data_IF_229219265984
#
_entry.id   IF_229219265984
#
_cell.length_a   1.000
_cell.length_b   1.000
_cell.length_c   1.000
_cell.angle_alpha   90.00
_cell.angle_beta   90.00
_cell.angle_gamma   90.00
#
_symmetry.space_group_name_H-M   'P 1'
#
loop_
_entity.id
_entity.type
_entity.pdbx_description
1 polymer ?
#
# COMPACT_ATOMS: atom_id res chain seq x y z
N UNK A 1 26.26 33.06 63.26
CA UNK A 1 26.83 31.89 63.49
C UNK A 1 26.11 30.96 62.40
N UNK A 2 26.83 31.17 61.15
CA UNK A 2 26.93 29.81 59.72
C UNK A 2 26.72 28.32 60.50
N UNK A 3 25.77 27.48 61.08
CA UNK A 3 26.08 26.17 60.73
C UNK A 3 26.80 25.31 59.86
N UNK A 4 28.08 24.97 59.43
CA UNK A 4 28.43 23.96 58.39
C UNK A 4 27.58 22.82 58.49
N UNK A 5 27.56 22.87 57.42
CA UNK A 5 26.65 21.18 57.58
C UNK A 5 27.61 19.81 57.56
N UNK A 6 26.71 19.17 58.34
CA UNK A 6 27.52 17.95 58.53
C UNK A 6 27.83 17.36 57.96
N UNK A 7 29.30 16.85 57.58
CA UNK A 7 29.80 15.65 56.77
C UNK A 7 29.22 14.78 56.15
N UNK A 8 28.21 14.05 57.03
CA UNK A 8 27.11 13.26 56.81
C UNK A 8 25.65 13.55 55.56
N UNK A 9 25.65 15.06 55.86
CA UNK A 9 25.08 15.49 54.87
C UNK A 9 25.92 16.22 53.35
N UNK A 10 27.03 16.04 53.32
CA UNK A 10 27.37 16.58 52.09
C UNK A 10 28.07 15.29 51.81
N UNK A 11 28.02 14.14 52.18
CA UNK A 11 28.08 12.59 51.72
C UNK A 11 27.07 12.42 50.92
N UNK A 12 25.87 12.46 51.87
CA UNK A 12 24.58 11.88 51.39
C UNK A 12 24.13 13.27 50.04
N UNK A 13 24.72 14.28 49.65
CA UNK A 13 24.27 15.43 49.06
C UNK A 13 25.60 14.77 47.50
N UNK A 14 26.57 14.23 47.70
CA UNK A 14 27.47 14.13 46.32
C UNK A 14 27.22 12.53 46.14
N UNK A 15 26.31 11.62 46.97
CA UNK A 15 25.80 10.51 46.28
C UNK A 15 24.46 10.60 45.80
N UNK A 16 23.58 11.50 46.31
CA UNK A 16 22.47 11.77 45.47
C UNK A 16 22.74 12.41 43.89
N UNK A 17 23.89 13.14 44.11
CA UNK A 17 24.32 13.31 42.83
C UNK A 17 25.21 12.44 41.84
N UNK A 18 25.71 11.45 42.38
CA UNK A 18 25.94 10.53 41.43
C UNK A 18 25.30 9.70 40.68
N UNK A 19 24.36 9.25 41.48
CA UNK A 19 22.96 8.69 41.41
C UNK A 19 22.23 9.16 40.51
N UNK A 20 21.96 10.38 40.44
CA UNK A 20 21.00 11.32 39.34
C UNK A 20 22.08 11.42 37.98
N UNK A 21 23.31 11.51 38.02
CA UNK A 21 24.12 11.82 36.76
C UNK A 21 24.17 10.44 36.47
N UNK A 22 24.14 8.82 37.02
CA UNK A 22 23.92 7.64 36.53
C UNK A 22 22.38 7.83 35.89
N UNK A 23 21.76 8.16 36.21
CA UNK A 23 19.84 8.02 35.53
C UNK A 23 20.20 8.80 34.63
N UNK A 24 20.85 9.58 34.42
CA UNK A 24 20.63 10.63 33.38
C UNK A 24 21.15 10.42 31.80
N UNK A 25 22.89 9.67 32.41
CA UNK A 25 23.48 8.72 31.04
C UNK A 25 22.50 7.87 30.75
N UNK A 26 22.17 6.55 31.80
CA UNK A 26 21.27 5.56 31.35
C UNK A 26 20.36 6.07 29.91
N UNK A 27 19.23 7.10 30.01
CA UNK A 27 17.96 7.52 29.84
C UNK A 27 18.75 8.43 28.36
N UNK A 28 20.21 8.93 28.67
CA UNK A 28 20.25 9.65 27.17
C UNK A 28 21.01 8.05 26.16
N UNK A 29 21.44 7.28 26.51
CA UNK A 29 21.88 6.45 25.83
C UNK A 29 20.33 5.78 25.26
N UNK A 30 19.76 5.25 25.94
CA UNK A 30 18.00 4.70 25.61
C UNK A 30 17.79 5.48 24.75
N UNK A 31 17.47 6.57 24.68
CA UNK A 31 16.95 7.75 23.69
C UNK A 31 17.93 7.97 22.12
N UNK A 32 19.62 7.46 22.70
CA UNK A 32 20.16 7.10 21.17
C UNK A 32 19.77 5.72 20.60
N UNK A 33 19.93 4.92 21.40
CA UNK A 33 19.41 4.03 20.97
C UNK A 33 17.58 3.26 20.27
N UNK A 34 17.18 4.03 20.84
CA UNK A 34 15.55 4.50 20.50
C UNK A 34 15.68 5.18 19.14
N UNK A 35 16.46 6.06 18.91
CA UNK A 35 16.51 6.84 17.58
C UNK A 35 17.32 5.99 16.29
N UNK A 36 17.99 5.39 16.65
CA UNK A 36 18.95 4.53 15.62
C UNK A 36 17.66 3.26 15.37
N UNK A 37 17.29 2.34 16.32
CA UNK A 37 15.84 1.80 16.08
C UNK A 37 14.75 2.23 15.03
N UNK A 38 14.72 3.39 15.25
CA UNK A 38 13.24 3.99 14.60
C UNK A 38 14.02 3.87 13.37
N UNK A 39 15.65 4.66 12.84
CA UNK A 39 16.14 5.28 11.61
C UNK A 39 16.02 3.79 11.01
N UNK A 40 16.33 2.57 11.82
CA UNK A 40 16.72 0.93 10.70
C UNK A 40 15.26 0.59 10.64
N UNK A 41 14.02 0.42 11.17
CA UNK A 41 13.06 0.70 11.13
C UNK A 41 12.24 1.81 9.57
N UNK A 42 12.78 2.78 10.07
CA UNK A 42 12.21 3.72 8.49
C UNK A 42 12.80 3.34 7.61
N UNK A 43 14.33 2.63 7.08
CA UNK A 43 14.91 2.08 6.25
C UNK A 43 14.29 0.89 5.66
N UNK A 44 14.18 0.07 6.60
CA UNK A 44 13.27 -1.41 6.43
C UNK A 44 11.69 -1.01 5.81
N UNK A 45 11.04 0.36 5.82
CA UNK A 45 9.80 0.46 5.85
C UNK A 45 10.00 1.80 4.55
N UNK A 46 10.89 1.60 3.77
CA UNK A 46 10.98 2.61 2.92
C UNK A 46 10.83 4.30 3.10
N UNK A 47 10.63 4.50 4.44
CA UNK A 47 10.90 5.91 5.14
C UNK A 47 9.72 6.08 5.31
N UNK A 48 8.72 5.39 6.05
CA UNK A 48 7.53 5.23 6.64
C UNK A 48 7.46 4.72 7.65
N UNK A 49 6.98 5.43 9.14
CA UNK A 49 7.13 4.52 10.38
C UNK A 49 6.03 4.20 10.58
N UNK A 50 5.79 2.73 10.43
CA UNK A 50 4.72 1.60 10.66
C UNK A 50 3.95 2.03 12.16
N UNK A 51 4.74 2.45 13.26
CA UNK A 51 3.98 2.86 14.40
C UNK A 51 3.43 4.07 14.85
N UNK A 52 2.93 4.87 13.90
CA UNK A 52 2.61 5.86 13.65
C UNK A 52 1.43 5.94 12.77
N UNK A 53 0.31 6.90 12.87
CA UNK A 53 -0.82 6.69 12.25
C UNK A 53 -0.72 7.57 10.61
N UNK A 54 0.35 8.53 11.34
CA UNK A 54 0.40 9.69 9.42
C UNK A 54 1.82 9.54 9.07
N UNK A 55 2.52 7.77 9.48
CA UNK A 55 3.79 7.65 9.18
C UNK A 55 4.82 8.21 9.87
N UNK A 56 4.48 9.36 10.49
CA UNK A 56 5.41 10.40 10.89
C UNK A 56 6.11 10.00 12.51
N UNK A 57 7.29 10.42 12.56
CA UNK A 57 8.04 9.98 13.68
C UNK A 57 7.71 11.16 14.22
N UNK A 58 7.17 11.43 15.79
CA UNK A 58 7.11 12.26 16.89
C UNK A 58 8.48 12.04 17.74
N UNK A 59 7.92 13.39 19.05
CA UNK A 59 8.88 12.95 19.92
C UNK A 59 8.13 11.48 21.13
N UNK A 60 6.62 11.54 20.76
CA UNK A 60 6.36 10.34 21.39
C UNK A 60 6.60 9.04 20.96
N UNK A 61 7.08 8.70 19.89
CA UNK A 61 7.34 7.49 19.39
C UNK A 61 8.80 7.48 20.04
N UNK A 62 9.64 8.67 19.63
CA UNK A 62 10.90 8.13 20.41
C UNK A 62 10.73 8.09 21.69
N UNK A 63 10.22 8.42 22.82
CA UNK A 63 10.16 8.52 24.11
C UNK A 63 9.30 6.53 24.20
N UNK A 64 8.46 6.28 23.86
CA UNK A 64 7.89 5.53 23.83
C UNK A 64 8.99 3.98 22.99
N UNK A 65 9.73 4.01 22.45
CA UNK A 65 11.07 3.44 21.82
C UNK A 65 12.07 3.34 23.14
N UNK A 66 12.21 4.17 23.34
CA UNK A 66 13.18 4.69 24.70
C UNK A 66 12.54 4.06 26.01
N UNK A 67 11.21 3.66 26.29
CA UNK A 67 10.54 2.83 27.45
C UNK A 67 11.08 4.16 28.75
N UNK A 68 10.54 5.20 28.10
CA UNK A 68 10.91 6.28 28.91
C UNK A 68 9.24 7.04 28.91
N UNK A 69 9.20 7.80 30.02
CA UNK A 69 7.30 8.27 30.27
C UNK A 69 7.53 9.81 29.00
N UNK A 70 6.13 9.32 28.59
CA UNK A 70 6.06 10.60 27.94
C UNK A 70 5.93 11.93 28.08
N UNK A 71 6.03 12.14 29.53
CA UNK A 71 6.01 13.35 30.12
C UNK A 71 7.97 13.81 30.41
N UNK A 72 8.60 12.56 30.14
CA UNK A 72 10.25 12.90 30.00
C UNK A 72 10.73 14.45 29.70
N UNK A 73 10.10 14.88 28.88
CA UNK A 73 10.97 15.96 28.19
C UNK A 73 9.72 17.26 28.76
N UNK A 74 8.90 17.01 29.49
CA UNK A 74 7.88 18.45 29.85
C UNK A 74 8.74 19.12 31.77
N UNK A 75 9.76 18.54 31.96
CA UNK A 75 10.67 19.01 32.92
C UNK A 75 11.73 20.04 32.39
N UNK A 76 11.19 20.91 32.71
CA UNK A 76 11.81 22.08 32.12
C UNK A 76 12.63 22.98 33.20
N UNK A 77 12.68 22.90 34.10
CA UNK A 77 13.53 23.02 35.55
C UNK A 77 14.81 22.12 35.02
N UNK A 78 15.13 20.99 34.41
CA UNK A 78 16.49 20.61 34.04
C UNK A 78 17.26 20.76 32.82
N UNK A 79 18.21 21.54 32.83
CA UNK A 79 19.32 21.90 31.48
C UNK A 79 19.09 20.96 30.42
N UNK A 80 19.90 19.42 31.54
CA UNK A 80 20.15 19.01 30.51
C UNK A 80 19.26 17.85 29.91
N UNK A 81 17.89 17.88 29.88
CA UNK A 81 16.87 17.22 29.25
C UNK A 81 16.37 18.32 28.57
N UNK A 82 16.26 19.63 28.63
CA UNK A 82 16.15 20.49 27.87
C UNK A 82 17.21 20.11 26.56
N UNK A 83 18.69 20.31 26.65
CA UNK A 83 19.45 20.20 25.65
C UNK A 83 19.11 18.47 24.86
N UNK A 84 18.93 17.53 25.67
CA UNK A 84 18.58 16.35 25.45
C UNK A 84 17.22 16.50 23.92
N UNK A 85 16.18 17.38 24.78
CA UNK A 85 15.32 17.15 23.90
C UNK A 85 15.25 18.54 22.64
N UNK A 86 16.10 19.28 22.75
CA UNK A 86 16.79 20.19 21.41
C UNK A 86 16.99 18.86 20.40
N UNK A 87 18.30 18.34 20.57
CA UNK A 87 19.24 17.53 19.77
C UNK A 87 17.88 16.57 19.24
N UNK A 88 16.91 15.75 20.26
CA UNK A 88 15.70 14.98 19.18
C UNK A 88 14.75 15.84 18.49
N UNK A 89 14.28 16.92 19.08
CA UNK A 89 14.04 17.79 17.67
C UNK A 89 14.71 18.64 16.68
N UNK A 90 15.89 18.74 16.45
CA UNK A 90 16.64 18.73 15.00
C UNK A 90 16.70 17.02 14.49
N UNK A 91 17.21 16.29 15.57
CA UNK A 91 16.73 14.98 14.70
C UNK A 91 15.77 14.63 13.97
N UNK A 92 14.50 14.99 14.32
CA UNK A 92 13.28 14.77 13.99
C UNK A 92 12.80 15.19 13.02
N UNK A 93 13.39 17.02 12.84
CA UNK A 93 13.68 17.66 11.54
C UNK A 93 14.13 17.38 10.61
N UNK A 94 15.13 16.38 10.70
CA UNK A 94 16.07 16.16 9.45
C UNK A 94 15.30 14.67 9.40
N UNK A 95 14.67 13.86 9.97
CA UNK A 95 14.05 12.98 9.41
C UNK A 95 12.89 13.16 8.90
N UNK A 96 12.06 14.04 8.95
CA UNK A 96 10.99 14.71 8.72
C UNK A 96 10.63 14.85 7.03
N UNK A 97 12.43 15.24 6.92
CA UNK A 97 12.27 15.91 5.16
C UNK A 97 12.69 14.76 4.90
N UNK A 98 13.66 14.05 5.06
CA UNK A 98 13.54 12.10 4.26
C UNK A 98 12.27 12.08 4.04
N UNK A 99 11.87 11.40 5.24
CA UNK A 99 10.25 10.73 5.45
C UNK A 99 8.91 11.54 4.19
N UNK A 100 8.79 12.60 4.19
CA UNK A 100 8.44 13.40 3.60
C UNK A 100 8.31 13.41 1.72
N UNK A 101 9.64 12.98 1.27
CA UNK A 101 10.32 12.76 0.11
C UNK A 101 9.43 11.68 -0.38
N UNK A 102 9.63 10.50 0.91
CA UNK A 102 9.63 8.93 0.44
C UNK A 102 7.75 9.02 0.07
N UNK A 103 7.10 9.53 1.41
CA UNK A 103 5.86 9.19 1.38
C UNK A 103 5.11 9.93 -0.07
N UNK A 104 5.50 10.75 -0.27
CA UNK A 104 4.94 11.72 -2.08
C UNK A 104 5.23 10.64 -3.01
N UNK A 105 6.51 9.88 -2.79
CA UNK A 105 6.89 9.09 -3.81
C UNK A 105 6.19 7.48 -4.14
N UNK A 106 5.96 7.19 -2.71
CA UNK A 106 5.15 6.02 -2.69
C UNK A 106 3.72 6.16 -2.95
N UNK A 107 3.07 7.45 -2.93
CA UNK A 107 1.54 7.53 -3.39
C UNK A 107 1.60 7.75 -4.97
N UNK A 108 2.75 8.66 -5.13
CA UNK A 108 2.48 8.46 -6.83
C UNK A 108 2.75 7.29 -7.69
N UNK A 109 3.74 6.18 -7.03
CA UNK A 109 3.99 4.76 -6.87
C UNK A 109 2.29 4.09 -6.95
N UNK A 110 2.15 3.82 -5.95
CA UNK A 110 0.96 3.81 -5.63
C UNK A 110 -0.37 3.95 -6.62
N UNK A 111 -0.26 4.92 -6.80
CA UNK A 111 -1.57 5.72 -7.99
C UNK A 111 -1.60 5.35 -9.15
N UNK A 112 0.12 5.40 -10.08
CA UNK A 112 0.72 5.08 -11.05
C UNK A 112 -0.06 3.41 -11.06
N UNK A 113 0.48 2.40 -9.82
CA UNK A 113 -0.25 1.23 -10.24
C UNK A 113 -1.89 1.32 -10.31
N UNK A 114 -2.44 1.46 -9.30
CA UNK A 114 -3.70 1.66 -9.45
C UNK A 114 -4.67 2.18 -10.90
N UNK A 115 -3.93 3.04 -11.44
CA UNK A 115 -4.18 3.97 -12.83
C UNK A 115 -4.27 2.69 -13.65
N UNK A 116 -2.92 2.00 -13.89
CA UNK A 116 -2.34 0.79 -14.60
C UNK A 116 -3.65 -0.21 -14.65
N UNK A 117 -3.68 -1.02 -13.15
CA UNK A 117 -4.69 -1.89 -13.35
C UNK A 117 -6.00 -1.34 -13.86
N UNK A 118 -6.75 -0.07 -13.31
CA UNK A 118 -7.67 0.36 -13.82
C UNK A 118 -8.21 0.50 -15.61
N UNK A 119 -6.80 0.65 -16.11
CA UNK A 119 -6.66 0.72 -17.48
C UNK A 119 -6.82 -0.89 -18.44
N UNK A 120 -6.21 -1.63 -17.35
CA UNK A 120 -6.09 -3.21 -17.80
C UNK A 120 -7.32 -3.79 -17.58
N UNK A 121 -8.25 -3.24 -16.63
CA UNK A 121 -9.68 -3.80 -16.58
C UNK A 121 -10.93 -2.96 -17.19
N UNK A 122 -10.13 -1.62 -17.68
CA UNK A 122 -11.43 -1.57 -18.81
C UNK A 122 -10.78 -1.98 -20.13
N UNK A 123 -9.80 -2.21 -20.35
CA UNK A 123 -9.68 -2.74 -21.50
C UNK A 123 -10.36 -4.48 -21.93
N UNK A 124 -9.93 -5.30 -20.98
CA UNK A 124 -10.68 -6.43 -20.86
C UNK A 124 -12.32 -6.57 -20.69
N UNK A 125 -13.11 -5.34 -20.17
CA UNK A 125 -14.29 -4.97 -20.77
C UNK A 125 -14.88 -4.88 -21.90
N UNK A 126 -13.94 -3.91 -22.26
CA UNK A 126 -14.38 -3.25 -23.80
C UNK A 126 -14.02 -5.06 -24.65
N UNK A 127 -12.79 -4.92 -24.68
CA UNK A 127 -12.87 -6.51 -25.59
C UNK A 127 -13.85 -8.02 -25.05
N UNK A 128 -14.53 -7.90 -24.06
CA UNK A 128 -15.43 -8.53 -23.54
C UNK A 128 -17.11 -8.45 -24.16
N UNK A 129 -17.28 -6.78 -24.34
CA UNK A 129 -18.18 -6.39 -24.84
C UNK A 129 -17.85 -6.88 -26.62
N UNK A 130 -17.04 -6.06 -27.13
CA UNK A 130 -16.57 -6.74 -28.38
C UNK A 130 -17.16 -8.25 -28.75
N UNK A 131 -16.29 -9.07 -27.65
CA UNK A 131 -16.40 -10.17 -28.41
C UNK A 131 -18.27 -10.99 -27.76
N UNK A 132 -18.78 -9.86 -27.31
CA UNK A 132 -20.60 -10.79 -26.43
C UNK A 132 -21.18 -9.92 -28.38
N UNK A 133 -20.62 -8.91 -28.88
CA UNK A 133 -21.41 -8.36 -30.17
C UNK A 133 -20.94 -9.02 -31.15
N UNK A 134 -19.44 -9.86 -31.53
CA UNK A 134 -19.64 -10.55 -32.66
C UNK A 134 -20.32 -11.81 -32.17
N UNK A 135 -20.37 -12.35 -30.93
CA UNK A 135 -21.05 -13.81 -31.18
C UNK A 135 -22.81 -13.73 -31.24
N UNK A 136 -23.15 -12.35 -31.08
CA UNK A 136 -24.81 -12.04 -30.85
C UNK A 136 -25.03 -12.56 -32.64
N UNK A 137 -23.80 -11.46 -33.75
CA UNK A 137 -23.63 -11.71 -34.90
C UNK A 137 -23.06 -12.79 -35.37
N UNK A 138 -22.34 -13.59 -34.95
CA UNK A 138 -22.42 -14.92 -35.73
C UNK A 138 -23.99 -16.01 -35.26
N UNK A 139 -24.80 -15.94 -33.86
CA UNK A 139 -25.70 -16.52 -34.02
C UNK A 139 -26.88 -15.81 -34.98
N UNK A 140 -26.67 -14.66 -34.98
CA UNK A 140 -27.47 -14.19 -36.12
C UNK A 140 -27.60 -15.50 -37.93
N UNK A 141 -26.34 -14.95 -38.17
CA UNK A 141 -25.90 -15.26 -39.45
C UNK A 141 -26.14 -17.06 -39.36
N UNK A 142 -25.75 -17.94 -37.89
CA UNK A 142 -26.04 -19.29 -38.22
C UNK A 142 -27.89 -19.34 -38.40
N UNK A 143 -28.38 -18.51 -37.43
CA UNK A 143 -30.02 -18.52 -37.85
C UNK A 143 -30.59 -18.33 -38.96
N UNK A 144 -29.99 -17.22 -39.88
CA UNK A 144 -30.22 -17.53 -41.05
C UNK A 144 -29.32 -18.61 -42.42
N UNK A 145 -28.12 -18.91 -41.99
CA UNK A 145 -28.11 -20.17 -42.67
C UNK A 145 -28.53 -21.32 -43.01
N UNK A 146 -29.43 -21.74 -41.36
CA UNK A 146 -30.30 -22.38 -41.23
C UNK A 146 -30.98 -22.64 -41.75
N UNK A 147 -31.84 -21.47 -41.63
CA UNK A 147 -33.24 -21.15 -42.80
C UNK A 147 -33.28 -21.47 -44.15
N UNK A 148 -32.12 -20.90 -44.30
CA UNK A 148 -31.55 -21.23 -46.00
C UNK A 148 -31.24 -22.83 -46.32
N UNK A 149 -30.73 -23.26 -45.58
CA UNK A 149 -30.43 -25.02 -45.80
C UNK A 149 -32.04 -25.69 -45.78
N UNK A 150 -33.05 -25.30 -44.64
CA UNK A 150 -34.38 -25.58 -44.58
C UNK A 150 -34.96 -25.45 -45.88
N UNK A 151 -34.99 -24.18 -45.75
CA UNK A 151 -35.93 -23.59 -47.30
C UNK A 151 -35.27 -24.70 -48.91
N UNK A 152 -34.03 -24.59 -49.06
CA UNK A 152 -32.87 -25.33 -49.92
C UNK A 152 -33.50 -26.94 -49.84
N UNK A 153 -33.47 -27.43 -48.76
CA UNK A 153 -34.13 -29.01 -48.55
C UNK A 153 -35.40 -29.15 -49.36
N UNK A 154 -36.55 -28.13 -48.45
CA UNK A 154 -37.84 -28.26 -49.09
C UNK A 154 -37.85 -28.23 -50.51
N UNK A 155 -37.43 -26.93 -51.20
CA UNK A 155 -37.61 -26.74 -52.70
C UNK A 155 -36.65 -28.23 -53.66
N UNK A 156 -35.15 -28.51 -52.92
CA UNK A 156 -34.81 -29.81 -53.29
C UNK A 156 -35.88 -31.10 -53.62
N UNK A 157 -36.76 -31.30 -52.16
CA UNK A 157 -37.52 -32.08 -52.08
C UNK A 157 -38.52 -31.76 -53.31
N UNK A 158 -39.49 -30.82 -53.20
CA UNK A 158 -39.85 -30.52 -54.54
C UNK A 158 -39.43 -30.85 -55.86
N UNK A 159 -38.66 -30.61 -56.27
CA UNK A 159 -37.95 -30.90 -57.38
C UNK A 159 -37.94 -32.28 -57.49
N UNK A 160 -37.26 -32.94 -56.70
CA UNK A 160 -37.23 -34.49 -56.70
C UNK A 160 -38.94 -34.82 -56.88
N UNK A 161 -39.30 -34.50 -56.10
CA UNK A 161 -41.10 -35.51 -56.35
C UNK A 161 -41.73 -34.85 -57.84
N UNK A 162 -41.40 -33.84 -58.21
CA UNK A 162 -41.52 -33.38 -59.83
C UNK A 162 -40.74 -34.09 -61.33
N UNK A 163 -39.67 -34.31 -60.86
CA UNK A 163 -38.69 -35.39 -61.39
C UNK A 163 -39.15 -36.91 -61.59
N UNK A 164 -39.56 -37.44 -60.13
CA UNK A 164 -40.14 -38.69 -60.02
C UNK A 164 -41.77 -38.87 -60.78
N UNK A 165 -42.32 -37.79 -61.25
CA UNK A 165 -43.92 -37.73 -61.86
C UNK A 165 -43.67 -37.29 -63.06
N UNK A 166 -42.42 -37.17 -63.87
CA UNK A 166 -42.08 -37.30 -64.97
C UNK A 166 -42.09 -39.25 -65.88
N UNK A 167 -43.13 -39.08 -66.16
CA UNK A 167 -43.05 -40.44 -66.79
C UNK A 167 -42.13 -40.18 -67.95
N UNK A 168 -40.96 -41.54 -67.92
CA UNK A 168 -39.72 -42.22 -68.94
C UNK A 168 -40.86 -42.14 -70.31
N UNK A 169 -40.38 -41.13 -71.22
CA UNK A 169 -40.81 -41.91 -72.98
C UNK A 169 -39.64 -42.54 -73.06
N UNK A 170 -39.95 -43.59 -72.89
CA UNK A 170 -39.67 -45.07 -74.02
C UNK A 170 -39.01 -44.70 -75.14
N UNK A 171 -38.12 -44.30 -75.14
CA UNK A 171 -37.04 -44.32 -76.48
C UNK A 171 -36.91 -45.74 -76.80
N UNK A 172 -37.97 -46.32 -77.46
CA UNK A 172 -38.18 -47.27 -78.47
C UNK A 172 -38.53 -46.67 -79.69
N UNK A 173 -38.24 -46.24 -80.59
CA UNK A 173 -38.41 -46.37 -81.82
C UNK A 173 -37.29 -46.27 -82.80
N UNK A 174 -36.70 -47.78 -83.21
CA UNK A 174 -36.69 -48.36 -84.09
C UNK A 174 -36.34 -49.87 -84.33
#
# INVERSE_FOLDING_TARGET
MTRSPSAKAEQISREGRKVTAGRHSDARERISNAMRRIEDTLIANDGVYPNSKDGKVGIRNVLMEAELSITYFEKKDRPKIVALKMKVQAWLAKLGRVSAGNVKAIRRKVTARADAAQAEANEVRQRYAEAELEYAATLLELSDARKSVDGLKQRNAELLAQIANVIPIDRKRK
#
